data_IF_726328131804
#
_entry.id   IF_726328131804
#
_cell.length_a   1.000
_cell.length_b   1.000
_cell.length_c   1.000
_cell.angle_alpha   90.00
_cell.angle_beta   90.00
_cell.angle_gamma   90.00
#
_symmetry.space_group_name_H-M   'P 1'
#
loop_
_entity.id
_entity.type
_entity.pdbx_description
1 polymer ?
#
# COMPACT_ATOMS: atom_id res chain seq x y z
N UNK A 1 32.03 -58.50 40.58
CA UNK A 1 31.80 -57.90 39.39
C UNK A 1 30.87 -57.45 38.97
N UNK A 2 30.49 -56.38 39.59
CA UNK A 2 29.75 -55.05 39.22
C UNK A 2 29.58 -54.61 37.36
N UNK A 3 28.25 -54.93 36.77
CA UNK A 3 28.47 -54.51 35.64
C UNK A 3 28.07 -52.79 35.66
N UNK A 4 28.45 -52.14 35.09
CA UNK A 4 28.07 -50.74 34.88
C UNK A 4 27.27 -50.53 33.18
N UNK A 5 25.83 -50.22 33.39
CA UNK A 5 25.14 -50.54 32.14
C UNK A 5 25.04 -48.91 31.85
N UNK A 6 26.15 -48.11 30.91
CA UNK A 6 26.20 -47.03 30.48
C UNK A 6 24.91 -46.58 29.39
N UNK A 7 23.98 -45.58 29.82
CA UNK A 7 22.84 -45.30 28.57
C UNK A 7 22.98 -44.27 27.88
N UNK A 8 23.76 -44.64 26.75
CA UNK A 8 23.57 -43.48 25.37
C UNK A 8 22.18 -42.66 25.55
N UNK A 9 22.46 -41.43 25.49
CA UNK A 9 21.12 -40.00 25.31
C UNK A 9 21.31 -40.61 24.03
N UNK A 10 20.37 -40.62 23.01
CA UNK A 10 20.12 -39.93 21.91
C UNK A 10 19.73 -38.92 21.25
N UNK A 11 20.14 -37.08 21.62
CA UNK A 11 19.31 -36.26 21.43
C UNK A 11 19.13 -35.64 20.03
N UNK A 12 17.79 -36.62 19.89
CA UNK A 12 18.11 -36.30 18.34
C UNK A 12 17.29 -34.61 18.12
N UNK A 13 17.88 -34.44 17.30
CA UNK A 13 18.34 -32.90 16.51
C UNK A 13 17.14 -33.03 15.79
N UNK A 14 15.30 -32.89 16.41
CA UNK A 14 14.49 -32.28 14.34
C UNK A 14 14.82 -31.03 14.08
N UNK A 15 15.26 -31.09 13.41
CA UNK A 15 15.54 -30.42 11.87
C UNK A 15 14.31 -29.62 11.36
N UNK A 16 13.26 -28.75 12.02
CA UNK A 16 12.02 -28.19 11.58
C UNK A 16 12.47 -28.34 10.05
N UNK A 17 11.63 -28.45 9.12
CA UNK A 17 11.63 -28.15 8.01
C UNK A 17 11.62 -26.68 7.57
N UNK A 18 12.54 -26.31 6.68
CA UNK A 18 12.19 -24.64 6.26
C UNK A 18 11.28 -24.44 5.59
N UNK A 19 10.20 -23.36 6.04
CA UNK A 19 8.64 -23.40 5.21
C UNK A 19 8.68 -23.07 4.28
N UNK A 20 8.66 -23.47 2.69
CA UNK A 20 8.79 -23.16 1.82
C UNK A 20 8.44 -21.49 1.89
N UNK A 21 8.92 -20.57 1.56
CA UNK A 21 8.98 -19.15 1.02
C UNK A 21 6.99 -19.05 0.19
N UNK A 22 5.97 -18.51 0.80
CA UNK A 22 4.79 -18.37 -0.01
C UNK A 22 5.24 -18.10 -0.81
N UNK A 23 4.55 -17.88 -2.82
CA UNK A 23 4.66 -17.42 -3.85
C UNK A 23 3.63 -16.42 -3.42
N UNK A 24 3.90 -15.12 -4.16
CA UNK A 24 2.91 -14.12 -3.71
C UNK A 24 1.79 -14.38 -4.79
N UNK A 25 0.96 -14.09 -4.64
CA UNK A 25 -0.37 -14.72 -4.84
C UNK A 25 -1.02 -13.90 -6.00
N UNK A 26 -1.86 -14.44 -7.18
CA UNK A 26 -2.62 -13.17 -8.25
C UNK A 26 -3.77 -12.78 -7.61
N UNK A 27 -3.46 -11.58 -7.47
CA UNK A 27 -5.00 -10.73 -6.49
C UNK A 27 -6.22 -10.55 -7.54
N UNK A 28 -7.02 -11.02 -7.32
CA UNK A 28 -8.54 -11.17 -8.19
C UNK A 28 -8.82 -9.79 -8.27
N UNK A 29 -8.64 -8.96 -9.62
CA UNK A 29 -9.11 -7.57 -9.97
C UNK A 29 -10.44 -7.09 -9.61
N UNK A 30 -11.19 -8.45 -9.79
CA UNK A 30 -12.90 -7.73 -9.36
C UNK A 30 -13.31 -8.11 -7.96
N UNK A 31 -12.12 -8.38 -6.93
CA UNK A 31 -12.46 -7.92 -6.00
C UNK A 31 -11.70 -6.63 -5.48
N UNK A 32 -11.13 -5.96 -5.73
CA UNK A 32 -10.17 -4.61 -5.98
C UNK A 32 -11.41 -3.74 -6.49
N UNK A 33 -11.96 -3.84 -7.66
CA UNK A 33 -12.84 -3.19 -7.96
C UNK A 33 -14.52 -2.93 -7.50
N UNK A 34 -14.80 -4.37 -6.79
CA UNK A 34 -15.95 -3.98 -5.63
C UNK A 34 -15.73 -2.98 -4.67
N UNK A 35 -14.23 -2.84 -3.78
CA UNK A 35 -14.16 -2.04 -2.88
C UNK A 35 -13.97 -0.80 -3.34
N UNK A 36 -13.38 -0.59 -4.97
CA UNK A 36 -13.38 1.19 -5.65
C UNK A 36 -15.08 1.50 -5.47
N UNK A 37 -15.91 0.33 -6.36
CA UNK A 37 -17.15 0.43 -6.28
C UNK A 37 -17.84 0.92 -4.73
N UNK A 38 -17.21 0.61 -3.78
CA UNK A 38 -17.71 1.05 -2.49
C UNK A 38 -17.49 1.93 -1.92
N UNK A 39 -16.40 2.50 -2.23
CA UNK A 39 -16.09 3.88 -2.46
C UNK A 39 -16.81 5.15 -2.84
N UNK A 40 -16.76 4.65 -4.46
CA UNK A 40 -18.13 5.59 -4.93
C UNK A 40 -18.94 5.88 -4.64
N UNK A 41 -19.41 4.44 -3.66
CA UNK A 41 -20.96 4.98 -2.81
C UNK A 41 -21.04 5.31 -1.96
N UNK A 42 -20.23 5.12 -1.30
CA UNK A 42 -19.71 6.11 -0.07
C UNK A 42 -19.79 7.21 -0.20
N UNK A 43 -18.96 7.91 -1.36
CA UNK A 43 -18.76 9.48 -1.78
C UNK A 43 -20.26 10.19 -2.30
N UNK A 44 -20.27 8.95 -2.92
CA UNK A 44 -22.34 9.78 -3.22
C UNK A 44 -23.03 9.29 -2.66
N UNK A 45 -23.42 9.15 -1.34
CA UNK A 45 -24.16 9.25 -0.22
C UNK A 45 -23.60 10.41 0.83
N UNK A 46 -22.14 11.08 0.82
CA UNK A 46 -21.67 11.82 1.60
C UNK A 46 -21.60 13.16 0.97
N UNK A 47 -21.90 13.89 -0.29
CA UNK A 47 -21.99 15.27 -1.05
C UNK A 47 -20.50 14.64 -1.98
N UNK A 48 -20.35 13.65 -2.40
CA UNK A 48 -19.91 13.13 -3.95
C UNK A 48 -18.39 13.45 -3.51
N UNK A 49 -17.82 12.89 -2.05
CA UNK A 49 -16.30 13.27 -1.69
C UNK A 49 -15.88 12.36 -0.92
N UNK A 50 -15.16 12.25 -1.02
CA UNK A 50 -14.27 11.29 0.36
C UNK A 50 -13.61 11.96 1.39
N UNK A 51 -13.48 13.48 0.90
CA UNK A 51 -12.19 14.87 1.77
C UNK A 51 -12.22 14.73 3.50
N UNK A 52 -11.19 15.04 3.62
CA UNK A 52 -11.19 15.28 5.25
C UNK A 52 -11.95 16.28 5.98
N UNK A 53 -12.20 16.23 6.81
CA UNK A 53 -13.05 16.82 7.68
C UNK A 53 -14.88 16.63 6.84
N UNK A 54 -15.07 15.59 6.30
CA UNK A 54 -15.84 15.53 5.64
C UNK A 54 -16.93 14.16 5.97
N UNK A 55 -18.06 13.77 5.94
CA UNK A 55 -18.46 12.32 6.44
C UNK A 55 -17.84 11.66 5.61
N UNK A 56 -17.63 11.58 4.07
CA UNK A 56 -17.14 10.77 3.52
C UNK A 56 -15.68 9.77 3.53
N UNK A 57 -15.39 10.69 4.33
CA UNK A 57 -13.83 10.39 4.45
C UNK A 57 -13.78 9.35 5.92
N UNK A 58 -14.58 9.40 6.77
CA UNK A 58 -14.94 8.78 8.30
C UNK A 58 -15.86 7.78 7.57
N UNK A 59 -16.91 7.88 6.96
CA UNK A 59 -17.76 6.30 6.31
C UNK A 59 -16.37 5.27 5.71
N UNK A 60 -15.32 6.20 4.69
CA UNK A 60 -14.63 5.20 4.40
C UNK A 60 -13.48 4.44 5.23
N UNK A 61 -13.19 5.18 5.63
CA UNK A 61 -12.28 4.60 7.10
C UNK A 61 -13.07 3.41 8.10
N UNK A 62 -14.43 3.63 7.94
CA UNK A 62 -15.44 2.97 8.91
C UNK A 62 -15.71 1.17 7.98
N UNK A 63 -15.82 1.72 7.17
CA UNK A 63 -15.55 0.45 6.05
C UNK A 63 -14.43 -0.37 5.92
N UNK A 64 -13.19 0.66 5.50
CA UNK A 64 -11.95 -0.30 5.64
C UNK A 64 -11.60 -1.13 7.15
N UNK A 65 -12.23 -0.45 8.34
CA UNK A 65 -11.38 -1.21 9.35
C UNK A 65 -12.88 -2.33 9.40
N UNK A 66 -14.13 -2.16 9.15
CA UNK A 66 -14.60 -3.21 9.39
C UNK A 66 -14.13 -4.60 8.55
N UNK A 67 -13.72 -4.14 7.43
CA UNK A 67 -13.55 -5.27 6.73
C UNK A 67 -12.15 -6.16 6.90
N UNK A 68 -10.89 -5.43 7.70
CA UNK A 68 -10.14 -5.62 8.41
C UNK A 68 -10.46 -6.05 9.70
N UNK A 69 -11.54 -5.84 10.21
CA UNK A 69 -11.63 -6.58 12.10
C UNK A 69 -11.79 -7.96 11.56
N UNK A 70 -13.14 -8.12 10.64
CA UNK A 70 -13.23 -9.26 10.34
C UNK A 70 -12.54 -10.35 9.49
N UNK A 71 -11.36 -10.13 9.17
CA UNK A 71 -10.39 -10.56 8.84
C UNK A 71 -9.32 -11.33 9.48
N UNK A 72 -9.34 -10.24 11.24
CA UNK A 72 -8.89 -10.88 12.21
C UNK A 72 -7.85 -9.86 12.18
N UNK A 73 -7.10 -8.79 11.73
CA UNK A 73 -6.22 -7.63 11.85
C UNK A 73 -6.56 -7.10 13.37
N UNK A 74 -5.50 -6.63 14.16
CA UNK A 74 -5.31 -5.64 14.60
C UNK A 74 -5.72 -4.01 14.63
N UNK A 75 -7.04 -3.71 14.64
CA UNK A 75 -6.87 -2.30 14.17
C UNK A 75 -7.14 -0.92 14.78
N UNK A 76 -6.56 0.04 14.87
CA UNK A 76 -6.77 1.11 15.20
C UNK A 76 -7.30 2.17 14.52
N UNK A 77 -7.82 3.13 14.59
CA UNK A 77 -7.59 4.66 14.12
C UNK A 77 -7.15 5.27 15.35
N UNK A 78 -6.50 6.40 14.51
CA UNK A 78 -5.61 7.59 14.92
C UNK A 78 -6.74 8.61 14.55
N UNK A 79 -6.91 9.82 15.10
CA UNK A 79 -7.35 10.87 15.18
C UNK A 79 -6.53 12.20 15.08
N UNK A 80 -6.64 13.36 14.56
CA UNK A 80 -6.07 14.39 14.83
C UNK A 80 -6.60 15.60 14.34
N UNK A 81 -6.36 16.78 14.04
CA UNK A 81 -7.19 17.80 13.95
C UNK A 81 -5.88 18.66 12.97
N UNK A 82 -6.74 18.92 11.78
CA UNK A 82 -6.34 19.70 10.70
C UNK A 82 -7.18 21.05 9.96
N UNK A 83 -6.92 22.40 10.12
CA UNK A 83 -7.89 23.48 9.79
C UNK A 83 -9.43 23.49 10.98
N UNK A 84 -9.32 22.90 11.57
CA UNK A 84 -10.30 22.66 12.67
C UNK A 84 -11.42 21.29 12.87
N UNK A 85 -10.94 20.54 11.56
CA UNK A 85 -11.61 19.49 11.17
C UNK A 85 -10.97 18.36 12.28
N UNK A 86 -11.88 17.13 12.34
CA UNK A 86 -11.24 15.88 12.51
C UNK A 86 -10.78 14.77 11.67
N UNK A 87 -9.38 14.96 11.60
CA UNK A 87 -8.75 13.30 10.59
C UNK A 87 -8.76 12.21 11.44
N UNK A 88 -8.69 10.99 10.19
CA UNK A 88 -8.60 9.84 10.68
C UNK A 88 -7.56 9.19 10.16
N UNK A 89 -6.75 8.59 10.81
CA UNK A 89 -6.09 7.48 9.97
C UNK A 89 -6.22 6.42 10.62
N UNK A 90 -6.44 5.11 9.47
CA UNK A 90 -6.45 3.85 10.09
C UNK A 90 -5.09 2.83 9.61
N UNK A 91 -4.57 2.08 11.21
CA UNK A 91 -3.31 1.26 11.45
C UNK A 91 -4.10 -0.07 11.33
N UNK A 92 -3.68 -1.30 10.92
CA UNK A 92 -4.13 -2.21 10.96
C UNK A 92 -2.79 -2.86 10.81
N UNK A 93 -2.82 -4.19 12.37
CA UNK A 93 -1.69 -5.01 12.00
C UNK A 93 -2.07 -6.52 12.42
N UNK A 94 -1.21 -7.02 11.30
CA UNK A 94 -1.69 -8.31 11.26
C UNK A 94 -0.83 -9.04 12.47
N UNK A 95 -1.62 -10.40 13.03
CA UNK A 95 -1.62 -10.48 14.45
C UNK A 95 -0.11 -11.71 14.80
N UNK A 96 0.66 -11.59 13.62
CA UNK A 96 2.03 -12.59 13.40
C UNK A 96 2.96 -11.89 13.00
N UNK A 97 3.91 -12.15 12.90
CA UNK A 97 5.85 -12.09 12.62
C UNK A 97 6.34 -11.03 13.69
N UNK A 98 7.86 -11.00 13.47
CA UNK A 98 8.54 -10.42 14.47
C UNK A 98 8.18 -8.89 14.49
N UNK A 99 7.27 -8.74 16.05
CA UNK A 99 7.21 -7.28 15.76
C UNK A 99 8.65 -5.79 16.32
N UNK A 100 9.67 -6.68 16.29
CA UNK A 100 10.92 -5.60 15.87
C UNK A 100 11.45 -5.62 14.63
N UNK A 101 10.61 -5.95 13.58
CA UNK A 101 11.08 -5.92 12.19
C UNK A 101 9.84 -5.83 11.36
N UNK A 102 9.35 -4.31 11.73
CA UNK A 102 7.73 -4.37 10.67
C UNK A 102 7.86 -3.73 9.54
N UNK A 103 7.21 -4.42 8.23
CA UNK A 103 7.28 -3.45 6.95
C UNK A 103 6.06 -2.88 7.00
N UNK A 104 5.58 -1.95 6.69
CA UNK A 104 4.58 -1.32 6.59
C UNK A 104 4.07 -0.80 4.90
N UNK A 105 2.99 -0.74 4.60
CA UNK A 105 2.64 -0.44 3.39
C UNK A 105 0.92 0.55 3.84
N UNK A 106 1.01 1.54 2.75
CA UNK A 106 0.16 2.21 3.21
C UNK A 106 -0.39 3.52 1.72
N UNK A 107 -1.33 4.07 1.55
CA UNK A 107 -1.88 5.51 0.72
C UNK A 107 -2.33 5.95 1.44
N UNK A 108 -2.86 7.08 1.15
CA UNK A 108 -3.97 7.78 1.48
C UNK A 108 -5.42 7.21 1.38
N UNK A 109 -6.50 7.73 2.14
CA UNK A 109 -8.33 7.29 1.86
C UNK A 109 -9.13 8.31 1.62
N UNK A 110 -8.40 9.86 1.79
CA UNK A 110 -9.55 10.92 1.27
C UNK A 110 -9.00 11.71 0.05
N UNK A 111 -9.73 11.87 -0.54
CA UNK A 111 -10.17 12.43 -1.69
C UNK A 111 -10.02 14.43 -2.01
N UNK A 112 -9.57 14.56 -2.68
CA UNK A 112 -10.53 16.23 -2.80
C UNK A 112 -12.19 16.31 -2.82
N UNK A 113 -11.89 17.63 -2.23
CA UNK A 113 -13.46 17.43 -2.21
C UNK A 113 -14.39 18.09 -3.85
N UNK A 114 -13.77 17.99 -4.65
CA UNK A 114 -14.10 18.55 -5.59
C UNK A 114 -14.95 17.06 -6.13
N UNK A 115 -14.07 16.02 -6.03
CA UNK A 115 -14.65 14.69 -6.84
C UNK A 115 -14.79 13.28 -5.75
N UNK A 116 -15.05 12.15 -5.78
CA UNK A 116 -14.85 10.82 -5.20
C UNK A 116 -13.28 10.40 -4.88
N UNK A 117 -12.52 10.78 -5.79
CA UNK A 117 -11.33 10.01 -5.62
C UNK A 117 -10.91 8.55 -6.03
N UNK A 118 -11.83 8.32 -6.84
CA UNK A 118 -11.70 6.59 -6.94
C UNK A 118 -10.28 6.21 -7.11
N UNK A 119 -9.83 7.02 -8.93
CA UNK A 119 -8.29 6.73 -9.16
C UNK A 119 -7.26 7.26 -7.94
N UNK A 120 -7.64 8.54 -7.51
CA UNK A 120 -6.73 9.42 -6.32
C UNK A 120 -7.26 9.60 -4.90
N UNK A 121 -7.14 8.59 -4.15
CA UNK A 121 -6.35 7.39 -4.40
C UNK A 121 -7.23 6.11 -3.66
N UNK A 122 -8.37 6.08 -4.29
CA UNK A 122 -9.38 4.79 -4.19
C UNK A 122 -8.84 3.45 -4.50
N UNK A 123 -7.49 3.52 -5.98
CA UNK A 123 -7.07 3.15 -6.48
C UNK A 123 -6.13 2.11 -5.65
N UNK A 124 -5.10 2.69 -4.88
CA UNK A 124 -4.06 2.59 -4.09
C UNK A 124 -4.60 1.99 -2.88
N UNK A 125 -5.34 2.27 -2.05
CA UNK A 125 -6.14 2.07 -0.86
C UNK A 125 -7.07 0.89 -0.85
N UNK A 126 -7.61 0.43 -2.38
CA UNK A 126 -8.42 -0.65 -2.48
C UNK A 126 -7.52 -1.69 -3.00
N UNK A 127 -6.57 -1.58 -3.75
CA UNK A 127 -5.66 -2.93 -3.95
C UNK A 127 -4.92 -3.22 -2.42
N UNK A 128 -4.54 -2.21 -1.56
CA UNK A 128 -4.40 -2.25 -0.19
C UNK A 128 -4.75 -3.13 0.78
N UNK A 129 -6.17 -3.24 0.95
CA UNK A 129 -7.59 -3.73 1.45
C UNK A 129 -7.58 -5.31 0.74
N UNK A 130 -7.47 -5.43 -0.65
CA UNK A 130 -7.65 -6.51 -0.58
C UNK A 130 -6.26 -7.46 -1.09
N UNK A 131 -5.00 -7.11 -0.78
CA UNK A 131 -3.88 -7.80 -0.40
C UNK A 131 -3.81 -8.31 0.94
N UNK A 132 -4.60 -6.86 1.87
CA UNK A 132 -4.43 -7.42 3.55
C UNK A 132 -5.70 -8.71 3.70
N UNK A 133 -6.74 -8.52 3.27
CA UNK A 133 -7.87 -9.51 2.82
C UNK A 133 -6.96 -10.86 2.74
N UNK A 134 -6.28 -11.01 1.63
CA UNK A 134 -5.75 -11.90 1.08
C UNK A 134 -4.40 -12.82 2.11
N UNK A 135 -4.05 -11.93 2.33
CA UNK A 135 -3.28 -12.61 3.95
C UNK A 135 -3.78 -13.20 4.82
N UNK A 136 -4.99 -12.83 4.92
CA UNK A 136 -5.19 -13.40 5.86
C UNK A 136 -6.30 -14.38 5.09
N UNK A 137 -6.81 -14.49 4.23
CA UNK A 137 -7.48 -16.01 3.77
C UNK A 137 -6.62 -16.97 3.20
N UNK A 138 -5.42 -16.37 3.67
CA UNK A 138 -4.19 -17.63 2.80
C UNK A 138 -3.45 -18.21 4.52
N UNK A 139 -3.58 -16.68 5.42
CA UNK A 139 -3.62 -17.25 7.06
C UNK A 139 -1.74 -17.09 7.19
N UNK A 140 -1.25 -16.35 6.33
CA UNK A 140 0.20 -16.22 6.13
C UNK A 140 0.64 -15.79 7.81
N UNK A 141 1.94 -16.46 7.57
CA UNK A 141 2.28 -16.50 8.82
C UNK A 141 4.42 -16.13 8.88
N UNK A 142 4.10 -14.63 8.42
CA UNK A 142 5.02 -13.70 8.26
C UNK A 142 6.49 -13.97 9.39
N UNK A 143 7.94 -14.02 8.72
CA UNK A 143 8.60 -13.41 9.24
C UNK A 143 8.97 -12.38 10.26
N UNK A 144 8.77 -11.36 9.43
CA UNK A 144 8.53 -9.84 9.91
C UNK A 144 6.99 -9.79 9.75
N UNK A 145 7.03 -8.97 10.91
CA UNK A 145 5.14 -7.93 11.35
C UNK A 145 5.12 -7.43 9.88
N UNK A 146 3.89 -7.50 9.87
CA UNK A 146 2.87 -6.67 8.41
C UNK A 146 2.08 -5.82 8.98
N UNK A 147 2.24 -4.12 8.83
CA UNK A 147 1.33 -3.12 9.15
C UNK A 147 0.98 -2.55 8.31
N UNK A 148 -0.33 -2.30 7.56
CA UNK A 148 -0.85 -1.44 6.81
C UNK A 148 -1.20 -0.26 7.18
N UNK A 149 -1.91 1.10 7.19
CA UNK A 149 -1.57 2.63 7.33
C UNK A 149 -2.64 3.13 6.00
N UNK A 150 -3.95 3.76 6.02
CA UNK A 150 -4.92 4.54 5.49
C UNK A 150 -4.61 5.73 6.10
N UNK A 151 -4.11 6.51 5.24
CA UNK A 151 -3.94 8.37 5.37
C UNK A 151 -4.97 8.87 5.61
N UNK A 152 -5.56 10.01 6.74
CA UNK A 152 -6.54 10.90 6.05
C UNK A 152 -5.71 12.08 5.66
N UNK A 153 -6.65 13.23 5.07
CA UNK A 153 -5.43 14.72 4.87
C UNK A 153 -4.36 14.78 4.39
N UNK A 154 -4.32 13.56 3.65
CA UNK A 154 -3.03 13.70 2.34
C UNK A 154 -3.28 14.91 1.41
N UNK A 155 -4.29 15.27 0.72
CA UNK A 155 -5.11 15.89 0.14
C UNK A 155 -4.05 18.02 0.75
N UNK A 156 -4.45 17.75 1.72
CA UNK A 156 -3.90 18.71 2.50
C UNK A 156 -2.62 19.24 2.58
N UNK A 157 -1.47 18.39 2.29
CA UNK A 157 -0.17 18.18 2.52
C UNK A 157 0.12 17.22 3.19
N UNK A 158 -0.05 15.82 2.99
CA UNK A 158 0.58 15.03 3.69
C UNK A 158 0.28 14.71 5.46
N UNK A 159 -1.05 15.48 5.85
CA UNK A 159 -0.95 15.84 7.67
C UNK A 159 -1.07 14.58 7.84
N UNK A 160 -2.11 13.60 7.43
CA UNK A 160 -1.91 11.80 8.42
C UNK A 160 -1.16 11.22 8.38
N UNK A 161 -0.01 10.92 7.36
CA UNK A 161 1.27 10.42 7.43
C UNK A 161 2.12 10.85 7.95
N UNK A 162 2.02 12.55 8.14
CA UNK A 162 2.99 13.02 8.83
C UNK A 162 2.74 12.93 10.24
N UNK A 163 1.36 13.03 10.84
CA UNK A 163 0.66 13.01 12.05
C UNK A 163 1.34 11.85 12.67
N UNK A 164 0.97 10.55 12.06
CA UNK A 164 1.53 9.30 12.54
C UNK A 164 2.85 9.13 12.66
N UNK A 165 3.56 9.46 11.72
CA UNK A 165 5.37 9.30 12.09
C UNK A 165 6.01 10.33 12.82
N UNK A 166 5.69 11.23 13.13
CA UNK A 166 5.62 12.45 14.33
C UNK A 166 5.34 11.61 15.26
N UNK A 167 4.31 11.38 15.76
CA UNK A 167 3.77 10.51 16.55
C UNK A 167 4.30 8.93 17.69
N UNK A 168 5.46 8.73 16.59
CA UNK A 168 6.04 7.94 17.00
C UNK A 168 7.37 8.28 18.00
N UNK A 169 7.51 6.87 18.90
CA UNK A 169 9.04 7.44 19.29
C UNK A 169 10.25 6.98 18.70
N UNK A 170 11.53 7.15 18.78
CA UNK A 170 12.57 7.09 17.85
C UNK A 170 13.06 5.56 18.14
N UNK A 171 12.20 5.00 18.91
CA UNK A 171 12.78 3.25 19.24
C UNK A 171 11.20 2.07 18.18
N UNK A 172 9.91 3.16 18.27
CA UNK A 172 8.75 2.78 17.42
C UNK A 172 9.34 2.80 15.89
N UNK A 173 10.04 4.16 15.55
CA UNK A 173 10.54 4.67 14.19
C UNK A 173 11.80 3.39 13.83
N UNK A 174 12.70 2.87 14.67
CA UNK A 174 13.64 2.35 14.43
C UNK A 174 13.33 0.87 14.15
N UNK A 175 12.28 0.35 14.61
CA UNK A 175 11.70 -1.38 14.53
C UNK A 175 10.84 -0.76 12.52
N UNK A 176 10.44 0.01 12.07
CA UNK A 176 10.12 0.23 10.81
C UNK A 176 11.24 -0.02 9.93
N UNK A 177 11.69 -1.01 9.13
CA UNK A 177 12.45 -1.87 8.57
C UNK A 177 11.87 -1.25 6.71
N UNK A 178 10.53 -0.63 6.14
CA UNK A 178 10.27 -0.05 5.61
C UNK A 178 9.20 0.34 4.94
N UNK A 179 8.72 1.13 4.24
CA UNK A 179 7.45 1.60 4.21
C UNK A 179 7.29 2.04 2.78
N UNK A 180 6.21 1.00 2.09
CA UNK A 180 6.09 0.67 0.54
C UNK A 180 4.55 1.74 0.08
N UNK A 181 4.77 2.67 -0.48
CA UNK A 181 3.40 3.59 -0.42
C UNK A 181 2.92 3.21 -2.10
N UNK A 182 1.16 3.12 -2.29
CA UNK A 182 0.83 2.92 -3.14
C UNK A 182 -0.17 3.79 -3.27
N UNK A 183 -0.22 4.78 -4.43
CA UNK A 183 -0.61 6.15 -4.75
C UNK A 183 -1.33 6.17 -6.64
N UNK A 184 -2.43 5.97 -6.59
CA UNK A 184 -2.57 6.55 -7.66
C UNK A 184 -2.47 4.95 -9.11
N UNK A 185 -3.15 3.99 -8.76
CA UNK A 185 -2.65 2.41 -9.40
C UNK A 185 -3.31 1.95 -10.29
N UNK A 186 -4.73 3.00 -10.93
CA UNK A 186 -5.47 2.83 -11.75
C UNK A 186 -5.42 3.74 -13.06
N UNK A 187 -4.66 4.56 -13.14
CA UNK A 187 -5.07 5.31 -14.36
C UNK A 187 -5.41 5.30 -15.54
N UNK A 188 -6.68 6.14 -16.13
CA UNK A 188 -7.06 5.94 -17.42
C UNK A 188 -5.53 5.08 -18.94
N UNK A 189 -4.86 6.03 -18.94
CA UNK A 189 -4.31 6.48 -20.12
C UNK A 189 -2.95 5.99 -18.87
N UNK A 190 -2.43 4.46 -18.29
CA UNK A 190 -1.68 4.42 -17.27
C UNK A 190 0.10 4.32 -17.75
N UNK A 191 0.52 5.08 -16.82
CA UNK A 191 2.27 4.03 -16.66
C UNK A 191 2.02 3.71 -15.80
N UNK A 192 3.71 2.74 -15.92
CA UNK A 192 3.90 1.78 -14.23
C UNK A 192 5.65 2.06 -14.14
N UNK A 193 5.07 3.27 -13.20
CA UNK A 193 6.42 3.89 -12.53
C UNK A 193 6.64 3.36 -11.15
N UNK A 194 8.05 3.21 -10.70
CA UNK A 194 8.93 3.01 -9.65
C UNK A 194 9.09 4.27 -8.53
N UNK A 195 8.92 4.11 -7.84
CA UNK A 195 9.64 5.78 -6.95
C UNK A 195 11.50 5.25 -6.72
N UNK A 196 11.70 6.07 -7.62
CA UNK A 196 13.18 6.28 -7.32
C UNK A 196 13.99 6.50 -5.95
N UNK A 197 14.69 5.55 -6.07
CA UNK A 197 15.55 5.20 -4.49
C UNK A 197 16.74 6.35 -4.40
N UNK A 198 17.13 7.35 -5.41
CA UNK A 198 17.65 8.64 -5.48
C UNK A 198 17.45 9.96 -4.44
N UNK A 199 18.19 10.16 -3.22
CA UNK A 199 18.03 11.01 -2.90
C UNK A 199 17.28 10.67 -1.37
N UNK A 200 16.72 9.24 -1.41
CA UNK A 200 16.15 8.40 -0.32
C UNK A 200 16.91 7.92 0.74
N UNK A 201 16.30 7.10 2.15
CA UNK A 201 17.07 6.53 2.72
C UNK A 201 17.97 5.43 2.74
N UNK A 202 18.65 4.83 2.89
CA UNK A 202 19.14 4.18 2.85
C UNK A 202 18.88 2.57 3.18
N UNK A 203 18.69 1.61 2.02
CA UNK A 203 17.67 0.65 1.87
C UNK A 203 15.91 0.66 1.20
N UNK A 204 16.13 1.96 0.75
CA UNK A 204 14.91 2.53 -0.52
C UNK A 204 15.41 1.99 -1.78
N UNK A 205 16.36 1.30 -1.98
CA UNK A 205 17.12 0.67 -3.45
C UNK A 205 16.47 -0.69 -3.70
N UNK A 206 17.01 -1.23 -2.05
CA UNK A 206 16.10 -2.78 -2.42
C UNK A 206 15.09 -2.84 -2.00
N UNK A 207 13.95 -1.76 -2.31
CA UNK A 207 12.33 -1.53 -2.25
C UNK A 207 12.34 -1.27 -3.78
N UNK A 208 12.94 -0.73 -4.41
CA UNK A 208 12.76 0.00 -5.83
C UNK A 208 13.28 -1.34 -6.93
N UNK A 209 14.39 -1.88 -6.27
CA UNK A 209 14.79 -3.16 -7.09
C UNK A 209 13.49 -4.65 -7.25
N UNK A 210 12.74 -4.53 -6.06
CA UNK A 210 11.89 -5.47 -5.73
C UNK A 210 10.54 -5.10 -6.59
N UNK A 211 10.09 -3.78 -6.39
CA UNK A 211 9.00 -3.25 -7.28
C UNK A 211 8.85 -3.58 -8.66
N UNK A 212 10.25 -3.10 -8.93
CA UNK A 212 10.87 -3.87 -10.74
C UNK A 212 10.42 -4.70 -10.64
N UNK A 213 11.27 -5.90 -10.29
CA UNK A 213 11.05 -7.59 -10.18
C UNK A 213 9.80 -7.57 -10.37
N UNK A 214 8.73 -7.07 -9.30
CA UNK A 214 7.70 -7.32 -9.43
C UNK A 214 6.78 -7.08 -11.03
N UNK A 215 6.87 -6.02 -11.27
CA UNK A 215 6.47 -5.71 -12.41
C UNK A 215 7.22 -6.21 -14.01
N UNK A 216 8.47 -6.91 -13.48
CA UNK A 216 9.44 -7.93 -15.06
C UNK A 216 8.36 -8.99 -14.93
N UNK A 217 8.24 -9.60 -13.43
CA UNK A 217 7.68 -11.06 -13.85
C UNK A 217 6.16 -11.07 -14.20
N UNK A 218 5.58 -9.99 -14.31
CA UNK A 218 4.18 -9.73 -14.80
C UNK A 218 4.55 -9.15 -16.71
N UNK A 219 5.79 -9.14 -17.08
CA UNK A 219 6.01 -8.91 -18.44
C UNK A 219 6.11 -7.29 -19.01
N UNK A 220 6.00 -6.20 -17.59
CA UNK A 220 5.48 -4.87 -17.65
C UNK A 220 7.13 -4.15 -17.83
N UNK A 221 7.10 -3.48 -18.48
CA UNK A 221 8.60 -2.72 -18.45
C UNK A 221 7.94 -1.57 -17.65
N UNK A 222 8.80 -0.89 -16.73
CA UNK A 222 8.68 0.44 -16.01
C UNK A 222 9.78 1.35 -15.99
N UNK A 223 9.31 2.41 -15.33
CA UNK A 223 10.32 3.42 -15.03
C UNK A 223 10.43 4.31 -14.14
N UNK A 224 11.64 4.67 -13.74
CA UNK A 224 11.85 5.04 -12.17
C UNK A 224 11.43 6.99 -12.26
N UNK A 225 10.52 6.78 -11.42
CA UNK A 225 9.71 8.24 -11.10
C UNK A 225 10.31 9.04 -9.78
N UNK A 226 10.70 10.19 -9.96
CA UNK A 226 10.51 10.87 -8.67
C UNK A 226 9.06 11.73 -8.15
N UNK A 227 8.41 11.21 -7.47
CA UNK A 227 7.24 11.84 -6.74
C UNK A 227 7.65 13.52 -6.31
N UNK A 228 8.44 13.75 -6.05
CA UNK A 228 8.75 15.12 -5.70
C UNK A 228 8.34 15.41 -4.21
N UNK A 229 8.21 13.97 -3.27
CA UNK A 229 7.47 14.42 -1.95
C UNK A 229 6.06 14.15 -2.06
N UNK A 230 5.30 14.11 -3.21
CA UNK A 230 4.01 14.65 -3.06
C UNK A 230 2.84 13.58 -2.80
N UNK A 231 3.52 11.92 -2.11
CA UNK A 231 3.09 11.38 -1.29
C UNK A 231 3.26 10.99 -0.06
N UNK A 232 2.75 10.14 0.30
CA UNK A 232 2.57 9.78 1.76
C UNK A 232 4.31 8.88 2.47
N UNK A 233 4.87 8.30 1.42
CA UNK A 233 6.25 8.26 1.75
C UNK A 233 6.83 9.22 2.20
N UNK A 234 6.92 10.67 1.85
CA UNK A 234 7.70 11.74 2.23
C UNK A 234 8.14 11.45 3.93
N UNK A 235 6.97 11.14 4.44
CA UNK A 235 6.92 11.34 5.94
C UNK A 235 7.72 10.54 6.42
N UNK A 236 7.78 8.98 6.16
CA UNK A 236 8.43 8.19 6.61
C UNK A 236 10.46 7.99 6.11
N UNK A 237 10.26 8.98 4.80
CA UNK A 237 11.53 9.41 3.85
C UNK A 237 12.21 9.96 4.62
N UNK A 238 11.88 11.05 5.75
CA UNK A 238 12.11 12.30 6.55
C UNK A 238 12.41 11.70 7.36
N UNK A 239 11.70 10.58 8.29
CA UNK A 239 12.18 10.18 9.25
C UNK A 239 13.54 8.93 9.08
N UNK A 240 14.07 8.83 8.21
CA UNK A 240 15.28 8.06 7.61
C UNK A 240 15.16 6.45 7.99
N UNK A 241 13.31 6.04 7.08
CA UNK A 241 12.52 5.05 6.91
C UNK A 241 12.74 4.48 5.54
N UNK A 242 13.33 3.67 5.05
CA UNK A 242 13.50 3.37 3.89
C UNK A 242 12.26 2.95 3.41
N UNK A 243 12.18 3.86 2.15
CA UNK A 243 11.02 3.54 1.27
C UNK A 243 10.68 3.61 -0.10
N UNK A 244 9.96 3.04 -0.96
CA UNK A 244 9.26 2.84 -2.07
C UNK A 244 8.14 3.02 -2.84
N UNK A 245 7.49 2.83 -3.60
CA UNK A 245 6.28 3.25 -3.86
C UNK A 245 6.12 2.77 -5.87
N UNK A 246 4.72 2.62 -5.78
CA UNK A 246 4.61 2.32 -7.38
C UNK A 246 3.27 4.01 -7.75
N UNK A 247 3.21 4.29 -8.80
CA UNK A 247 2.53 4.89 -9.32
C UNK A 247 2.15 4.88 -10.91
N UNK A 248 0.60 5.19 -11.50
CA UNK A 248 0.16 4.89 -13.06
C UNK A 248 -0.04 5.84 -13.64
N UNK A 249 0.70 7.18 -12.98
CA UNK A 249 0.59 8.56 -13.42
C UNK A 249 -0.36 9.34 -13.16
N UNK A 250 -0.30 10.75 -13.17
CA UNK A 250 -1.62 11.83 -12.48
C UNK A 250 -1.75 12.86 -13.71
N UNK A 251 -1.35 14.19 -13.70
CA UNK A 251 -1.69 15.18 -14.44
C UNK A 251 -0.62 15.23 -15.95
N UNK A 252 0.77 14.80 -15.79
CA UNK A 252 1.62 14.81 -16.82
C UNK A 252 1.35 13.88 -17.89
N UNK A 253 1.72 14.52 -19.30
CA UNK A 253 1.38 14.34 -20.67
C UNK A 253 2.50 13.10 -20.59
N UNK A 254 1.58 11.77 -21.20
CA UNK A 254 2.43 10.41 -21.75
C UNK A 254 3.15 10.82 -22.85
N UNK A 255 4.50 10.88 -22.81
CA UNK A 255 5.26 10.99 -23.91
C UNK A 255 4.90 9.89 -25.24
N UNK A 256 5.17 9.83 -26.11
CA UNK A 256 5.25 9.17 -27.27
C UNK A 256 5.61 7.86 -27.35
N UNK A 257 7.55 7.88 -26.73
CA UNK A 257 7.76 6.59 -26.22
C UNK A 257 7.59 5.88 -25.28
N UNK A 258 6.34 6.74 -24.16
CA UNK A 258 5.70 5.97 -23.27
C UNK A 258 4.73 5.19 -23.88
N UNK A 259 3.57 6.03 -24.75
CA UNK A 259 2.78 5.42 -25.39
C UNK A 259 3.15 3.76 -26.69
N UNK A 260 4.53 4.10 -26.92
CA UNK A 260 4.83 3.17 -27.58
C UNK A 260 5.34 1.84 -26.56
N UNK A 261 5.90 1.94 -25.28
CA UNK A 261 6.16 0.93 -24.16
C UNK A 261 4.80 0.54 -24.10
N UNK A 262 3.95 1.42 -23.18
CA UNK A 262 2.98 0.84 -22.52
C UNK A 262 1.54 0.94 -22.93
N UNK A 263 1.38 1.20 -24.15
CA UNK A 263 0.07 1.77 -25.09
C UNK A 263 -0.85 3.25 -24.74
N UNK A 264 -1.59 3.11 -24.99
CA UNK A 264 -2.36 4.11 -24.53
C UNK A 264 -1.87 5.28 -25.60
N UNK A 265 -2.73 6.40 -25.17
CA UNK A 265 -2.38 8.03 -26.09
C UNK A 265 -1.11 8.60 -25.63
N UNK A 266 -0.34 9.13 -26.83
CA UNK A 266 0.59 9.86 -26.38
C UNK A 266 -0.25 11.40 -26.43
N UNK A 267 0.70 12.34 -25.38
CA UNK A 267 0.22 13.81 -25.55
C UNK A 267 -0.98 14.39 -24.92
N UNK A 268 -1.04 13.30 -24.22
CA UNK A 268 -2.80 13.03 -23.10
C UNK A 268 -2.37 12.71 -21.96
N UNK A 269 -2.64 13.54 -20.76
CA UNK A 269 -2.24 13.38 -19.71
C UNK A 269 -2.28 11.56 -19.23
N UNK A 270 -2.00 11.70 -18.34
CA UNK A 270 -1.91 9.60 -17.50
C UNK A 270 -3.82 9.60 -17.13
N UNK A 271 -4.03 10.69 -15.97
CA UNK A 271 -4.82 10.90 -15.45
C UNK A 271 -5.90 12.05 -16.04
N UNK A 272 -6.60 12.57 -16.79
CA UNK A 272 -7.13 13.91 -16.90
C UNK A 272 -7.98 14.06 -15.83
N UNK A 273 -9.11 12.81 -15.06
CA UNK A 273 -9.43 13.22 -14.23
C UNK A 273 -9.20 13.83 -12.55
N UNK A 274 -7.36 13.73 -12.47
CA UNK A 274 -6.57 14.00 -11.34
C UNK A 274 -7.56 15.19 -11.06
N UNK A 275 -7.96 15.28 -9.74
CA UNK A 275 -8.31 15.93 -8.82
C UNK A 275 -9.43 16.71 -9.31
N UNK A 276 -10.52 15.67 -9.57
CA UNK A 276 -11.63 16.27 -10.85
C UNK A 276 -12.80 15.46 -10.38
N UNK A 277 -14.24 16.06 -10.80
CA UNK A 277 -15.29 15.21 -10.57
C UNK A 277 -15.36 13.64 -11.31
N UNK A 278 -14.91 13.92 -12.18
CA UNK A 278 -14.96 12.56 -12.77
C UNK A 278 -14.14 11.94 -12.87
N UNK A 279 -12.95 11.67 -11.89
CA UNK A 279 -12.57 10.74 -11.01
C UNK A 279 -13.12 9.92 -10.39
N UNK A 280 -13.88 9.01 -10.70
CA UNK A 280 -15.34 7.74 -10.67
C UNK A 280 -14.75 6.27 -11.14
N UNK A 281 -15.79 5.67 -10.37
CA UNK A 281 -15.02 3.99 -10.80
C UNK A 281 -14.95 4.08 -12.46
N UNK A 282 -15.87 4.85 -13.30
CA UNK A 282 -15.28 4.50 -14.36
C UNK A 282 -14.00 5.11 -15.14
N UNK A 283 -13.25 6.21 -14.44
CA UNK A 283 -12.39 6.28 -14.57
C UNK A 283 -10.94 5.94 -14.43
N UNK A 284 -11.29 4.05 -14.29
CA UNK A 284 -10.09 3.09 -14.03
C UNK A 284 -9.91 1.66 -15.19
N UNK A 285 -8.68 2.16 -15.54
CA UNK A 285 -7.63 0.97 -15.95
C UNK A 285 -7.50 -0.09 -15.33
N UNK A 286 -8.29 -0.74 -15.96
CA UNK A 286 -8.76 -2.51 -14.85
C UNK A 286 -7.42 -3.46 -15.12
N UNK A 287 -6.42 -2.97 -16.14
CA UNK A 287 -5.29 -3.79 -16.25
C UNK A 287 -4.16 -3.42 -15.54
N UNK A 288 -4.15 -1.75 -15.38
CA UNK A 288 -3.40 -0.89 -14.62
C UNK A 288 -3.52 -1.57 -13.10
N UNK A 289 -5.26 -1.40 -12.67
CA UNK A 289 -5.16 -1.36 -11.47
C UNK A 289 -4.96 -3.18 -10.62
N UNK A 290 -5.36 -4.30 -11.98
CA UNK A 290 -4.92 -5.76 -11.95
C UNK A 290 -3.02 -5.47 -11.46
N UNK A 291 -2.56 -5.05 -12.82
CA UNK A 291 -0.93 -5.06 -12.38
C UNK A 291 -0.43 -4.77 -11.14
N UNK A 292 -0.58 -3.18 -10.85
CA UNK A 292 0.02 -2.46 -9.34
C UNK A 292 -0.16 -3.41 -8.68
N UNK A 293 -1.90 -3.91 -8.43
CA UNK A 293 -2.45 -4.66 -7.14
C UNK A 293 -1.14 -6.19 -6.92
N UNK A 294 -0.85 -6.80 -7.94
CA UNK A 294 -0.22 -7.92 -7.95
C UNK A 294 1.15 -7.59 -7.81
N UNK A 295 1.49 -6.25 -8.22
CA UNK A 295 3.03 -5.82 -7.45
C UNK A 295 2.75 -5.66 -6.03
N UNK A 296 1.53 -5.11 -5.27
CA UNK A 296 1.62 -4.65 -4.14
C UNK A 296 1.93 -5.79 -3.20
N UNK A 297 0.87 -7.15 -3.68
CA UNK A 297 1.27 -8.53 -3.22
C UNK A 297 2.30 -8.90 -3.66
N UNK A 298 2.93 -9.18 -4.36
CA UNK A 298 4.78 -9.46 -4.99
C UNK A 298 5.97 -8.45 -3.70
N UNK A 299 5.70 -7.35 -3.44
CA UNK A 299 6.28 -6.59 -2.99
C UNK A 299 6.27 -6.93 -1.17
N UNK A 300 5.22 -7.38 -0.81
CA UNK A 300 4.57 -7.30 0.87
C UNK A 300 5.15 -8.30 1.02
N UNK A 301 4.55 -9.50 0.29
CA UNK A 301 5.05 -11.18 0.47
C UNK A 301 6.69 -11.44 0.29
N UNK A 302 7.59 -10.77 -0.46
CA UNK A 302 8.70 -10.96 -0.70
C UNK A 302 9.40 -9.98 0.73
N UNK A 303 8.98 -9.01 1.22
CA UNK A 303 9.41 -7.98 1.84
C UNK A 303 9.09 -8.75 3.42
N UNK A 304 7.73 -9.32 3.64
CA UNK A 304 7.36 -9.70 5.43
C UNK A 304 8.39 -11.41 5.40
N UNK A 305 8.82 -12.02 4.11
CA UNK A 305 9.27 -13.29 4.37
C UNK A 305 8.73 -14.38 4.77
N UNK A 306 7.44 -14.30 3.65
CA UNK A 306 6.17 -15.19 3.92
C UNK A 306 6.17 -16.99 3.41
#
# INVERSE_FOLDING_TARGET
>A
MKLLAALLLVTGLTISPAQAALAAPDIPVANVQAHLNELQRIANANGGNRAHGRPGHKASVDYVKAKLDAAGYQTRIQTFTNSGATGYNLIADWPFGDASQVIMAGGHLDSVTRGPGINDNGSGSAGLLEVALTVARQNVRPAKHLRFGWWGAEELGLVGSTFYVNSLTSAQKSVIKAYVNFDMTGSPNPGYFVYSSSGQPSGSLAIEDLLEAGFAAKGVPTELTSVGGRSDHAAFARAGIPTGGTFSGAEVRKTAAQAQKWGGQANVAFDRCYHQACDTSGNINVTSLDRHTDVIAYALYSLIGA
#
